data_IF_119242311695
#
_entry.id   IF_119242311695
#
_cell.length_a   1.000
_cell.length_b   1.000
_cell.length_c   1.000
_cell.angle_alpha   90.00
_cell.angle_beta   90.00
_cell.angle_gamma   90.00
#
_symmetry.space_group_name_H-M   'P 1'
#
loop_
_entity.id
_entity.type
_entity.pdbx_description
1 polymer ?
#
# COMPACT_ATOMS: atom_id res chain seq x y z
N UNK A 1 -9.55 -5.14 13.17
CA UNK A 1 -8.12 -6.03 13.42
C UNK A 1 -7.33 -5.65 11.89
N UNK A 2 -6.08 -5.71 12.62
CA UNK A 2 -5.34 -5.39 11.18
C UNK A 2 -4.43 -7.09 10.49
N UNK A 3 -4.12 -6.58 9.53
CA UNK A 3 -3.68 -7.78 8.72
C UNK A 3 -1.84 -7.57 9.08
N UNK A 4 -1.44 -8.34 9.62
CA UNK A 4 -0.15 -8.63 9.08
C UNK A 4 1.06 -9.00 8.04
N UNK A 5 1.63 -7.73 7.90
CA UNK A 5 2.45 -7.79 6.37
C UNK A 5 3.94 -7.73 6.74
N UNK A 6 4.97 -8.58 6.30
CA UNK A 6 6.25 -8.81 6.56
C UNK A 6 6.69 -8.39 5.16
N UNK A 7 7.69 -7.20 5.37
CA UNK A 7 8.40 -6.40 4.14
C UNK A 7 9.75 -7.45 4.43
N UNK A 8 10.36 -8.00 3.45
CA UNK A 8 11.77 -8.92 3.30
C UNK A 8 12.38 -7.58 2.63
N UNK A 9 13.28 -7.18 2.68
CA UNK A 9 14.41 -6.78 1.87
C UNK A 9 15.97 -7.54 1.34
N UNK A 10 16.13 -7.53 0.41
CA UNK A 10 16.84 -8.38 -0.14
C UNK A 10 18.04 -7.91 -1.24
N UNK A 11 18.97 -7.42 -0.78
CA UNK A 11 20.03 -7.46 -2.24
C UNK A 11 20.71 -8.39 -2.22
N UNK A 12 20.46 -9.02 -3.59
CA UNK A 12 20.82 -9.99 -4.57
C UNK A 12 20.33 -10.26 -6.14
N UNK A 13 20.31 -11.49 -6.58
CA UNK A 13 19.88 -11.68 -8.06
C UNK A 13 18.75 -12.68 -7.63
N UNK A 14 17.84 -12.02 -8.22
CA UNK A 14 16.57 -13.47 -8.55
C UNK A 14 16.85 -14.81 -8.98
N UNK A 15 16.23 -15.53 -8.52
CA UNK A 15 16.41 -17.35 -9.29
C UNK A 15 15.32 -16.89 -9.94
N UNK A 16 15.57 -16.44 -11.42
CA UNK A 16 14.69 -16.92 -12.84
C UNK A 16 14.20 -17.78 -13.11
N UNK A 17 14.66 -18.84 -13.07
CA UNK A 17 14.10 -20.06 -12.79
C UNK A 17 12.57 -20.28 -12.06
N UNK A 18 12.71 -20.07 -11.15
CA UNK A 18 11.50 -19.85 -9.49
C UNK A 18 10.30 -19.41 -10.89
N UNK A 19 10.41 -18.62 -11.52
CA UNK A 19 9.48 -18.24 -12.63
C UNK A 19 8.99 -18.09 -13.86
N UNK A 20 9.70 -19.61 -13.99
CA UNK A 20 9.64 -19.92 -15.43
C UNK A 20 10.36 -19.84 -16.37
N UNK A 21 11.57 -18.76 -16.33
CA UNK A 21 12.25 -18.28 -16.90
C UNK A 21 13.60 -19.67 -16.86
N UNK A 22 13.48 -20.43 -18.40
CA UNK A 22 15.26 -21.34 -18.47
C UNK A 22 16.31 -20.44 -18.43
N UNK A 23 16.20 -19.32 -18.98
CA UNK A 23 17.32 -18.28 -19.57
C UNK A 23 17.52 -16.94 -18.38
N UNK A 24 18.14 -16.76 -17.83
CA UNK A 24 17.92 -15.53 -16.63
C UNK A 24 18.14 -14.38 -16.96
N UNK A 25 19.01 -14.39 -18.44
CA UNK A 25 19.36 -13.05 -19.24
C UNK A 25 17.77 -12.83 -19.96
N UNK A 26 16.84 -13.16 -19.61
CA UNK A 26 15.87 -13.11 -20.42
C UNK A 26 14.51 -12.58 -19.10
N UNK A 27 15.13 -12.39 -17.87
CA UNK A 27 13.63 -12.14 -16.69
C UNK A 27 14.52 -10.70 -16.37
N UNK A 28 13.40 -9.90 -16.93
CA UNK A 28 13.51 -8.03 -16.86
C UNK A 28 12.45 -7.96 -16.08
N UNK A 29 11.68 -8.56 -15.43
CA UNK A 29 10.50 -7.68 -14.42
C UNK A 29 11.23 -7.12 -13.41
N UNK A 30 10.56 -6.25 -12.78
CA UNK A 30 10.81 -5.14 -12.05
C UNK A 30 9.70 -5.24 -10.55
N UNK A 31 8.43 -6.12 -10.89
CA UNK A 31 7.14 -6.11 -10.05
C UNK A 31 6.79 -7.39 -10.59
N UNK A 32 6.66 -8.22 -9.35
CA UNK A 32 5.45 -9.37 -10.08
C UNK A 32 4.96 -9.14 -8.47
N UNK A 33 3.17 -9.17 -8.82
CA UNK A 33 2.51 -8.94 -8.02
C UNK A 33 1.16 -10.57 -8.25
N UNK A 34 0.62 -11.13 -7.08
CA UNK A 34 -0.20 -12.39 -7.08
C UNK A 34 -1.46 -11.68 -6.82
N UNK A 35 -2.78 -12.54 -7.25
CA UNK A 35 -3.67 -12.53 -6.36
C UNK A 35 -3.92 -13.40 -4.74
N UNK A 36 -4.53 -12.87 -4.11
CA UNK A 36 -4.95 -13.95 -2.40
C UNK A 36 -4.96 -15.10 -3.13
N UNK A 37 -3.96 -15.97 -2.37
CA UNK A 37 -4.01 -17.34 -2.81
C UNK A 37 -3.23 -18.14 -1.24
N UNK A 38 -4.20 -18.31 -0.58
CA UNK A 38 -3.27 -19.01 0.51
C UNK A 38 -2.37 -20.33 0.46
N UNK A 39 -1.76 -20.96 -0.33
CA UNK A 39 -0.91 -21.56 -0.77
C UNK A 39 0.48 -20.72 -1.18
N UNK A 40 0.58 -19.85 -1.73
CA UNK A 40 1.67 -18.73 -1.61
C UNK A 40 2.00 -18.06 -0.54
N UNK A 41 3.21 -18.50 -0.87
CA UNK A 41 4.36 -17.57 0.09
C UNK A 41 5.23 -16.25 0.48
N UNK A 42 4.14 -15.54 -0.43
CA UNK A 42 4.79 -14.28 -1.08
C UNK A 42 3.15 -13.37 -2.11
N UNK A 43 3.49 -12.33 -1.49
CA UNK A 43 1.63 -11.79 -1.98
C UNK A 43 2.44 -10.75 -3.55
N UNK A 44 3.61 -10.15 -3.09
CA UNK A 44 4.60 -9.61 -4.42
C UNK A 44 5.77 -9.34 -3.85
N UNK A 45 6.68 -9.55 -5.27
CA UNK A 45 8.03 -8.96 -4.99
C UNK A 45 8.06 -7.38 -6.13
N UNK A 46 9.32 -6.76 -5.75
CA UNK A 46 9.63 -5.58 -6.67
C UNK A 46 11.04 -4.79 -6.37
N UNK A 47 11.74 -4.45 -7.24
CA UNK A 47 12.82 -3.82 -7.24
C UNK A 47 12.23 -2.48 -6.73
N UNK A 48 13.36 -2.02 -5.40
CA UNK A 48 13.24 -0.90 -4.98
C UNK A 48 14.34 -0.04 -5.16
N UNK A 49 14.55 1.28 -5.63
CA UNK A 49 15.41 1.76 -6.18
C UNK A 49 16.00 3.40 -4.98
N UNK A 50 16.56 3.61 -5.09
CA UNK A 50 17.08 5.01 -3.81
C UNK A 50 16.48 5.99 -4.39
N UNK A 51 16.02 7.14 -3.53
CA UNK A 51 15.66 8.11 -3.92
C UNK A 51 16.14 9.05 -4.92
N UNK A 52 17.71 9.54 -4.69
CA UNK A 52 18.45 10.38 -4.81
C UNK A 52 18.97 9.61 -6.25
N UNK A 53 18.20 8.95 -6.67
CA UNK A 53 18.96 7.93 -8.16
C UNK A 53 19.97 7.22 -7.85
N UNK A 54 20.04 5.81 -8.94
CA UNK A 54 21.05 5.29 -8.71
C UNK A 54 22.52 4.97 -9.77
N UNK A 55 23.68 5.39 -9.20
CA UNK A 55 24.99 5.13 -10.35
C UNK A 55 25.55 3.16 -10.08
N UNK A 56 24.38 2.72 -9.24
CA UNK A 56 25.16 1.69 -8.52
C UNK A 56 25.08 0.13 -10.04
N UNK A 57 26.05 -0.13 -9.84
CA UNK A 57 26.45 -1.14 -10.36
C UNK A 57 26.54 -2.32 -10.22
N UNK A 58 25.56 -2.23 -9.07
CA UNK A 58 25.22 -3.79 -7.99
C UNK A 58 24.00 -4.57 -8.40
N UNK A 59 24.25 -5.63 -8.13
CA UNK A 59 22.88 -6.15 -7.78
C UNK A 59 21.48 -5.42 -6.70
N UNK A 60 20.74 -5.28 -7.90
CA UNK A 60 18.77 -4.96 -7.39
C UNK A 60 18.66 -5.04 -5.83
N UNK A 61 18.37 -4.25 -4.98
CA UNK A 61 17.70 -4.73 -3.55
C UNK A 61 16.01 -4.94 -4.22
N UNK A 62 15.84 -5.99 -3.28
CA UNK A 62 14.23 -6.43 -3.86
C UNK A 62 12.98 -6.31 -2.58
N UNK A 63 12.25 -6.19 -2.86
CA UNK A 63 11.32 -6.13 -1.80
C UNK A 63 10.46 -7.11 -2.06
N UNK A 64 10.40 -7.63 -0.79
CA UNK A 64 9.33 -9.19 -0.97
C UNK A 64 8.06 -9.01 0.19
N UNK A 65 6.86 -8.68 0.01
CA UNK A 65 5.85 -9.04 0.55
C UNK A 65 5.31 -10.59 0.53
N UNK A 66 4.73 -10.65 1.89
CA UNK A 66 4.43 -12.03 2.52
C UNK A 66 3.52 -11.87 3.76
N UNK A 67 2.81 -12.69 4.21
CA UNK A 67 1.74 -13.04 5.24
C UNK A 67 2.81 -13.38 6.62
N UNK A 68 4.08 -14.11 5.91
CA UNK A 68 4.84 -14.47 7.59
C UNK A 68 6.18 -14.21 6.95
N UNK A 69 7.42 -14.72 8.04
CA UNK A 69 8.95 -14.40 7.82
C UNK A 69 8.71 -15.29 6.99
N UNK A 70 10.02 -14.92 5.80
CA UNK A 70 10.06 -15.81 4.95
C UNK A 70 11.12 -16.91 5.28
N UNK A 71 11.82 -18.02 4.91
CA UNK A 71 12.22 -19.30 5.62
C UNK A 71 13.60 -19.21 4.72
N UNK A 72 14.72 -19.58 5.00
CA UNK A 72 15.75 -19.38 4.55
C UNK A 72 15.21 -20.68 3.04
N UNK A 73 14.54 -21.67 3.39
CA UNK A 73 14.36 -22.40 2.26
C UNK A 73 13.70 -21.46 1.10
N UNK A 74 12.81 -20.80 1.48
CA UNK A 74 11.61 -19.54 0.47
C UNK A 74 12.92 -18.68 -0.13
N UNK A 75 13.31 -18.30 0.85
CA UNK A 75 14.46 -17.43 -0.09
C UNK A 75 15.24 -17.72 -0.20
N UNK A 76 16.04 -19.28 -0.49
CA UNK A 76 16.90 -19.52 -1.70
C UNK A 76 15.85 -20.13 -2.39
N UNK A 77 14.87 -20.22 -2.50
CA UNK A 77 14.03 -20.60 -3.79
C UNK A 77 13.78 -19.32 -4.99
N UNK A 78 13.39 -18.03 -3.84
CA UNK A 78 13.18 -16.75 -4.40
C UNK A 78 14.79 -15.98 -5.58
N UNK A 79 15.80 -16.29 -4.45
CA UNK A 79 16.71 -15.74 -4.91
C UNK A 79 18.35 -16.91 -4.88
N UNK A 80 19.08 -16.67 -6.37
CA UNK A 80 20.44 -17.08 -6.63
C UNK A 80 21.22 -17.40 -5.66
N UNK A 81 21.13 -15.59 -5.16
CA UNK A 81 22.51 -15.06 -4.15
C UNK A 81 21.53 -14.09 -3.77
N UNK A 82 22.22 -13.70 -2.73
CA UNK A 82 22.41 -12.43 -1.49
C UNK A 82 23.13 -12.07 -0.62
N UNK A 83 23.44 -11.33 -0.36
CA UNK A 83 24.13 -10.57 0.75
C UNK A 83 23.60 -9.93 2.13
N UNK A 84 22.72 -9.49 1.92
CA UNK A 84 21.95 -8.98 2.93
C UNK A 84 19.83 -8.95 2.65
N UNK A 85 19.89 -9.30 4.02
CA UNK A 85 18.42 -9.95 4.82
C UNK A 85 18.42 -8.43 5.35
N UNK A 86 16.85 -8.09 5.05
CA UNK A 86 16.55 -7.05 6.19
C UNK A 86 15.30 -7.39 6.52
N UNK A 87 14.13 -6.81 7.58
CA UNK A 87 12.90 -8.03 7.12
C UNK A 87 12.01 -6.26 8.79
N UNK A 88 11.48 -6.33 7.74
CA UNK A 88 9.87 -5.13 8.92
C UNK A 88 8.91 -5.84 8.85
N UNK A 89 8.28 -6.21 10.05
CA UNK A 89 6.64 -6.69 10.14
C UNK A 89 5.82 -5.37 10.54
N UNK A 90 4.52 -5.31 10.04
CA UNK A 90 3.61 -4.56 9.92
C UNK A 90 2.39 -4.38 10.22
N UNK A 91 1.23 -4.26 11.12
CA UNK A 91 -0.16 -4.06 11.04
C UNK A 91 -0.58 -2.99 9.93
N UNK A 92 -0.23 -3.40 8.58
CA UNK A 92 -0.51 -2.72 7.37
C UNK A 92 -1.33 -1.98 7.05
N UNK A 93 -2.52 -3.61 7.18
CA UNK A 93 -4.22 -2.94 6.75
C UNK A 93 -5.26 -3.72 7.64
N UNK A 94 -6.61 -3.00 7.82
CA UNK A 94 -7.26 -3.32 8.28
C UNK A 94 -8.09 -4.31 7.71
N UNK A 95 -8.45 -5.26 8.41
CA UNK A 95 -9.64 -6.28 7.79
C UNK A 95 -10.71 -5.92 7.80
N UNK A 96 -11.08 -6.01 6.09
CA UNK A 96 -12.50 -5.69 5.75
C UNK A 96 -13.50 -6.36 6.03
N UNK A 97 -15.05 -6.38 6.48
CA UNK A 97 -15.88 -7.25 6.25
C UNK A 97 -17.32 -6.70 5.52
N UNK A 98 -17.24 -6.74 3.89
CA UNK A 98 -18.51 -6.15 3.37
C UNK A 98 -19.52 -6.71 3.69
N UNK A 99 -21.13 -6.17 3.88
CA UNK A 99 -20.70 -4.70 3.76
C UNK A 99 -20.46 -3.99 4.84
N UNK A 100 -19.62 -3.21 5.85
CA UNK A 100 -19.23 -2.51 7.12
C UNK A 100 -19.11 -1.06 6.65
N UNK A 101 -20.26 -0.53 7.68
CA UNK A 101 -20.44 0.78 7.98
C UNK A 101 -19.01 1.37 8.10
N UNK A 102 -18.54 2.79 7.15
CA UNK A 102 -17.07 3.17 7.28
C UNK A 102 -17.44 4.10 8.73
N UNK A 103 -16.81 4.70 9.36
CA UNK A 103 -16.79 5.72 10.60
C UNK A 103 -17.11 6.56 10.25
N UNK A 104 -17.77 7.92 11.24
CA UNK A 104 -17.68 9.44 11.13
C UNK A 104 -16.94 9.59 10.34
N UNK A 105 -16.48 10.96 9.97
CA UNK A 105 -15.69 11.84 9.92
C UNK A 105 -15.78 12.91 10.73
N UNK A 106 -16.80 13.13 11.70
CA UNK A 106 -16.49 14.23 13.20
C UNK A 106 -17.06 13.31 13.76
N UNK A 107 -16.30 12.68 15.27
CA UNK A 107 -16.33 12.08 16.20
C UNK A 107 -17.27 13.63 17.77
N UNK A 108 -16.71 14.61 17.10
CA UNK A 108 -17.46 15.32 18.40
C UNK A 108 -17.25 16.83 17.79
N UNK A 109 -17.73 17.88 18.48
CA UNK A 109 -17.39 19.31 17.98
C UNK A 109 -16.36 19.13 17.93
N UNK A 110 -15.38 19.99 16.67
CA UNK A 110 -14.76 20.24 16.55
C UNK A 110 -12.93 19.07 16.53
N UNK A 111 -13.43 17.59 16.48
CA UNK A 111 -12.97 16.79 16.78
C UNK A 111 -13.04 15.84 15.52
N UNK A 112 -12.34 15.88 14.47
CA UNK A 112 -12.48 14.95 13.23
C UNK A 112 -11.20 13.77 13.25
N UNK A 113 -12.07 12.92 12.51
CA UNK A 113 -11.38 11.44 12.16
C UNK A 113 -10.59 11.31 10.78
N UNK A 114 -9.49 11.68 10.96
CA UNK A 114 -9.02 11.99 9.50
C UNK A 114 -9.16 10.40 8.68
N UNK A 115 -8.95 9.43 9.67
CA UNK A 115 -8.88 7.99 9.17
C UNK A 115 -10.19 7.01 9.15
N UNK A 116 -11.09 7.93 9.12
CA UNK A 116 -12.56 7.43 8.81
C UNK A 116 -12.10 6.86 7.25
N UNK A 117 -11.87 7.33 6.41
CA UNK A 117 -11.67 6.88 5.43
C UNK A 117 -10.93 5.68 4.68
N UNK A 118 -9.99 4.82 5.96
CA UNK A 118 -9.41 3.70 5.62
C UNK A 118 -10.24 2.39 5.72
N UNK A 119 -11.37 3.07 6.15
CA UNK A 119 -12.32 2.14 6.21
C UNK A 119 -13.16 1.52 4.89
N UNK A 120 -12.71 2.31 3.55
CA UNK A 120 -13.55 2.25 2.41
C UNK A 120 -11.56 2.36 1.54
N UNK A 121 -10.84 2.62 1.56
CA UNK A 121 -9.94 1.78 1.27
C UNK A 121 -8.50 2.83 2.07
N UNK A 122 -7.82 1.88 2.31
CA UNK A 122 -6.66 1.76 3.16
C UNK A 122 -5.03 2.44 1.89
N UNK A 123 -5.05 3.65 1.46
CA UNK A 123 -4.01 3.94 1.05
C UNK A 123 -3.20 5.68 1.40
N UNK A 124 -2.25 5.40 0.99
CA UNK A 124 -1.49 7.23 1.05
C UNK A 124 -2.48 8.20 0.51
N UNK A 125 -2.34 7.96 -0.43
CA UNK A 125 -3.43 8.64 -1.31
C UNK A 125 -4.79 9.42 -0.66
N UNK A 126 -5.49 8.17 -0.44
CA UNK A 126 -7.09 8.19 0.61
C UNK A 126 -6.67 9.28 2.15
N UNK A 127 -5.46 8.76 2.59
CA UNK A 127 -4.94 9.81 3.89
C UNK A 127 -4.91 11.15 3.33
N UNK A 128 -4.38 11.54 2.19
CA UNK A 128 -3.84 13.09 2.25
C UNK A 128 -5.54 13.42 1.16
N UNK A 129 -6.35 13.08 0.87
CA UNK A 129 -7.72 13.07 0.62
C UNK A 129 -8.60 13.62 1.55
N UNK A 130 -8.62 12.87 2.51
CA UNK A 130 -9.04 12.76 4.11
C UNK A 130 -8.82 14.04 4.74
N UNK A 131 -7.06 13.86 4.84
CA UNK A 131 -6.84 15.12 5.48
C UNK A 131 -7.07 16.55 5.15
N UNK A 132 -7.00 16.50 3.58
CA UNK A 132 -7.74 17.90 3.02
C UNK A 132 -8.84 17.85 3.54
N UNK A 133 -10.22 17.07 3.01
CA UNK A 133 -11.57 17.49 3.36
C UNK A 133 -11.73 17.56 5.10
N UNK A 134 -10.92 16.93 5.56
CA UNK A 134 -10.92 17.16 7.45
C UNK A 134 -10.50 18.81 7.43
N UNK A 135 -9.31 19.19 7.23
CA UNK A 135 -9.19 20.46 7.01
C UNK A 135 -10.23 21.48 6.64
N UNK A 136 -10.87 21.47 5.73
CA UNK A 136 -11.65 22.06 4.74
C UNK A 136 -13.27 21.92 5.78
N UNK A 137 -13.40 20.85 5.87
CA UNK A 137 -14.60 20.81 7.04
C UNK A 137 -14.50 21.35 8.72
N UNK A 138 -13.11 21.37 9.03
CA UNK A 138 -12.94 22.31 10.37
C UNK A 138 -13.20 23.74 10.32
N UNK A 139 -12.58 24.15 9.25
CA UNK A 139 -12.34 25.72 8.59
C UNK A 139 -13.99 25.97 8.17
N UNK A 140 -14.66 25.01 7.91
CA UNK A 140 -16.14 25.41 6.97
C UNK A 140 -16.77 25.51 8.75
N UNK A 141 -16.70 24.94 9.72
CA UNK A 141 -17.13 24.55 10.74
C UNK A 141 -16.43 25.90 12.18
N UNK A 142 -15.55 26.39 11.63
CA UNK A 142 -15.05 27.34 12.54
C UNK A 142 -15.60 29.03 12.15
N UNK A 143 -15.87 28.96 10.84
CA UNK A 143 -16.35 29.78 10.26
C UNK A 143 -17.73 30.00 9.80
N UNK A 144 -18.62 29.09 10.47
CA UNK A 144 -20.13 28.89 10.48
C UNK A 144 -20.29 29.09 9.22
N UNK A 145 -19.54 28.27 8.16
CA UNK A 145 -20.04 28.44 6.45
C UNK A 145 -20.90 26.90 6.25
N UNK A 146 -21.78 26.59 6.97
CA UNK A 146 -22.37 24.78 6.86
C UNK A 146 -22.81 24.51 5.49
N UNK A 147 -23.29 25.80 4.76
CA UNK A 147 -24.02 25.56 2.99
C UNK A 147 -22.81 25.01 2.23
N UNK A 148 -21.64 25.12 2.92
CA UNK A 148 -20.39 23.96 1.97
C UNK A 148 -20.12 22.54 2.58
N UNK A 149 -20.97 21.95 3.38
CA UNK A 149 -20.68 20.95 4.20
C UNK A 149 -22.08 19.70 3.35
N UNK A 150 -21.42 18.81 2.78
CA UNK A 150 -22.13 17.79 2.51
C UNK A 150 -23.27 17.98 1.28
N UNK A 151 -22.70 18.83 0.08
CA UNK A 151 -23.63 19.67 -0.62
C UNK A 151 -24.51 18.43 -1.60
N UNK A 152 -25.46 17.89 -1.08
CA UNK A 152 -26.48 17.27 -1.48
C UNK A 152 -26.68 17.45 -3.09
N UNK A 153 -26.69 18.86 -3.86
CA UNK A 153 -27.34 19.05 -4.80
C UNK A 153 -26.39 19.28 -5.49
N UNK A 154 -24.54 19.02 -5.11
CA UNK A 154 -23.75 19.25 -5.86
C UNK A 154 -23.23 18.73 -7.30
N UNK A 155 -23.65 17.35 -7.01
CA UNK A 155 -23.61 16.08 -8.39
C UNK A 155 -24.11 16.87 -9.93
N UNK A 156 -25.44 17.32 -9.29
CA UNK A 156 -26.91 17.83 -10.46
C UNK A 156 -25.80 18.97 -10.57
N UNK A 157 -25.31 20.18 -9.85
CA UNK A 157 -24.73 21.49 -10.14
C UNK A 157 -23.50 21.48 -11.17
N UNK A 158 -22.75 20.42 -11.01
CA UNK A 158 -21.59 19.87 -11.94
C UNK A 158 -22.24 19.52 -13.26
N UNK A 159 -22.97 18.96 -13.36
CA UNK A 159 -23.59 18.55 -14.68
C UNK A 159 -24.32 19.27 -15.71
N UNK A 160 -24.40 20.23 -14.89
CA UNK A 160 -24.82 22.04 -16.03
C UNK A 160 -23.75 23.09 -16.03
N UNK A 161 -22.67 22.59 -15.37
CA UNK A 161 -21.62 23.67 -15.84
C UNK A 161 -20.67 22.93 -16.91
N UNK A 162 -20.54 21.94 -17.62
CA UNK A 162 -20.32 21.47 -18.85
C UNK A 162 -20.74 21.45 -19.93
#
# INVERSE_FOLDING_TARGET
PYHQTVATFVHGHINASFFGYQDPSQFSLKAILTMEDPQLFVSSLGVVSPVKGSNHLGPPVWKVFSHQLLTDEQLKLLFSSYDLVEVQKWLAYPHYTPPQKCPPFVLHDHMYYVNAIEWAASAMEMSAISAKNAALLAHHHWYNKMDRIDQEDLHERLKTEL
#
